data_IF_112555136207
#
_entry.id   IF_112555136207
#
_cell.length_a   1.000
_cell.length_b   1.000
_cell.length_c   1.000
_cell.angle_alpha   90.00
_cell.angle_beta   90.00
_cell.angle_gamma   90.00
#
_symmetry.space_group_name_H-M   'P 1'
#
loop_
_entity.id
_entity.type
_entity.pdbx_description
1 polymer ?
#
# COMPACT_ATOMS: atom_id res chain seq x y z
N UNK A 1 25.12 -25.43 -42.78
CA UNK A 1 24.38 -26.58 -41.61
C UNK A 1 23.46 -26.03 -40.72
N UNK A 2 22.27 -25.27 -40.75
CA UNK A 2 21.58 -24.33 -39.79
C UNK A 2 19.90 -25.75 -39.69
N UNK A 3 20.33 -26.25 -38.67
CA UNK A 3 18.88 -27.19 -38.47
C UNK A 3 18.83 -26.50 -37.34
N UNK A 4 17.53 -25.61 -37.13
CA UNK A 4 16.71 -25.42 -36.60
C UNK A 4 15.77 -26.48 -36.16
N UNK A 5 15.31 -26.98 -35.57
CA UNK A 5 14.27 -28.34 -35.26
C UNK A 5 13.23 -27.70 -35.41
N UNK A 6 12.52 -27.97 -35.79
CA UNK A 6 11.07 -27.00 -35.51
C UNK A 6 10.28 -27.10 -34.21
N UNK A 7 10.50 -28.75 -33.75
CA UNK A 7 10.29 -29.19 -32.32
C UNK A 7 10.66 -28.10 -30.96
N UNK A 8 12.18 -27.65 -31.43
CA UNK A 8 12.39 -26.40 -30.17
C UNK A 8 11.49 -25.26 -30.20
N UNK A 9 11.15 -24.83 -31.85
CA UNK A 9 10.26 -23.64 -31.39
C UNK A 9 8.66 -24.05 -31.28
N UNK A 10 8.24 -24.94 -30.97
CA UNK A 10 7.10 -24.90 -31.23
C UNK A 10 7.19 -25.14 -28.77
N UNK A 11 8.27 -25.46 -28.43
CA UNK A 11 8.28 -26.17 -26.76
C UNK A 11 8.66 -24.24 -25.76
N UNK A 12 9.07 -23.39 -27.09
CA UNK A 12 9.77 -21.99 -26.53
C UNK A 12 8.47 -21.17 -25.42
N UNK A 13 7.42 -21.32 -26.00
CA UNK A 13 5.45 -20.61 -24.85
C UNK A 13 5.38 -21.07 -23.93
N UNK A 14 6.02 -22.45 -23.57
CA UNK A 14 5.92 -23.06 -22.37
C UNK A 14 7.20 -22.85 -21.22
N UNK A 15 8.05 -22.67 -21.46
CA UNK A 15 9.31 -21.69 -20.36
C UNK A 15 8.32 -20.22 -20.04
N UNK A 16 7.19 -19.40 -20.68
CA UNK A 16 6.80 -18.10 -20.21
C UNK A 16 5.61 -18.56 -19.63
N UNK A 17 5.29 -19.52 -19.04
CA UNK A 17 4.41 -20.03 -18.01
C UNK A 17 4.87 -20.44 -16.76
N UNK A 18 6.34 -20.37 -16.59
CA UNK A 18 6.74 -20.55 -15.89
C UNK A 18 7.44 -20.12 -14.18
N UNK A 19 6.53 -18.44 -15.15
CA UNK A 19 6.55 -17.48 -13.39
C UNK A 19 5.55 -17.62 -12.51
N UNK A 20 4.39 -18.56 -13.05
CA UNK A 20 3.25 -18.92 -11.73
C UNK A 20 2.96 -17.46 -11.52
N UNK A 21 2.46 -16.47 -12.35
CA UNK A 21 1.89 -15.60 -11.50
C UNK A 21 0.11 -15.59 -11.99
N UNK A 22 -0.52 -15.69 -10.81
CA UNK A 22 -1.77 -15.70 -11.17
C UNK A 22 -2.70 -14.05 -10.43
N UNK A 23 -3.48 -13.71 -11.37
CA UNK A 23 -4.37 -12.70 -11.39
C UNK A 23 -4.52 -12.52 -9.72
N UNK A 24 -4.48 -11.58 -9.15
CA UNK A 24 -5.27 -10.96 -8.42
C UNK A 24 -6.89 -11.53 -7.98
N UNK A 25 -6.80 -10.96 -8.68
CA UNK A 25 -8.49 -10.67 -8.95
C UNK A 25 -9.65 -11.36 -9.74
N UNK A 26 -8.50 -13.02 -10.06
CA UNK A 26 -9.48 -14.24 -10.68
C UNK A 26 -10.48 -14.39 -9.74
N UNK A 27 -11.40 -15.44 -10.17
CA UNK A 27 -11.92 -15.96 -8.65
C UNK A 27 -10.98 -17.20 -7.85
N UNK A 28 -11.03 -16.93 -6.65
CA UNK A 28 -10.22 -17.65 -5.58
C UNK A 28 -9.07 -16.75 -5.47
N UNK A 29 -8.85 -15.71 -5.82
CA UNK A 29 -7.78 -14.90 -5.77
C UNK A 29 -7.96 -14.10 -4.91
N UNK A 30 -6.78 -13.55 -3.67
CA UNK A 30 -7.09 -12.78 -2.50
C UNK A 30 -7.71 -11.69 -3.07
N UNK A 31 -7.71 -10.74 -3.88
CA UNK A 31 -8.13 -9.95 -4.18
C UNK A 31 -9.89 -9.95 -4.41
N UNK A 32 -10.02 -10.91 -4.78
CA UNK A 32 -11.87 -11.32 -4.44
C UNK A 32 -12.48 -11.39 -3.45
N UNK A 33 -11.68 -12.48 -2.59
CA UNK A 33 -11.11 -12.16 -1.36
C UNK A 33 -11.95 -11.40 0.09
N UNK A 34 -10.94 -10.11 -0.78
CA UNK A 34 -11.19 -8.93 0.43
C UNK A 34 -12.22 -7.95 -0.21
N UNK A 35 -11.98 -7.96 -1.61
CA UNK A 35 -12.43 -6.68 -2.05
C UNK A 35 -14.39 -6.51 -1.68
N UNK A 36 -14.18 -5.34 -0.83
CA UNK A 36 -16.12 -4.98 -0.68
C UNK A 36 -16.30 -5.73 0.92
N UNK A 37 -15.41 -6.53 1.65
CA UNK A 37 -15.54 -7.52 2.82
C UNK A 37 -14.35 -6.78 3.99
N UNK A 38 -13.58 -5.92 3.78
CA UNK A 38 -12.93 -5.27 4.68
C UNK A 38 -13.54 -3.94 5.57
N UNK A 39 -13.45 -3.96 6.32
CA UNK A 39 -13.87 -2.44 7.49
C UNK A 39 -12.33 -2.40 7.83
N UNK A 40 -12.31 -1.26 7.44
CA UNK A 40 -11.42 -0.36 8.32
C UNK A 40 -10.93 0.47 9.42
N UNK A 41 -10.22 0.13 10.22
CA UNK A 41 -10.40 0.99 11.62
C UNK A 41 -10.66 2.26 11.26
N UNK A 42 -11.47 3.01 12.37
CA UNK A 42 -11.85 4.55 12.20
C UNK A 42 -10.75 5.42 12.60
N UNK A 43 -10.46 6.49 11.13
CA UNK A 43 -9.59 7.49 11.65
C UNK A 43 -9.39 8.60 12.66
N UNK A 44 -8.45 8.99 13.33
CA UNK A 44 -8.56 10.02 14.12
C UNK A 44 -7.77 11.28 13.91
N UNK A 45 -6.78 11.30 12.67
CA UNK A 45 -5.94 12.49 12.70
C UNK A 45 -5.74 12.55 10.87
N UNK A 46 -5.77 13.28 10.26
CA UNK A 46 -5.15 13.42 9.18
C UNK A 46 -4.61 12.56 8.34
N UNK A 47 -3.46 12.26 8.64
CA UNK A 47 -2.77 11.11 8.31
C UNK A 47 -3.44 9.48 8.09
N UNK A 48 -4.06 9.36 9.05
CA UNK A 48 -4.74 7.81 9.40
C UNK A 48 -6.39 8.48 8.44
N UNK A 49 -6.79 9.64 8.24
CA UNK A 49 -8.05 9.64 7.33
C UNK A 49 -7.32 9.50 6.17
N UNK A 50 -6.35 10.29 5.58
CA UNK A 50 -5.61 9.88 3.93
C UNK A 50 -5.11 8.25 3.74
N UNK A 51 -5.16 7.44 4.91
CA UNK A 51 -4.05 6.25 4.90
C UNK A 51 -5.73 5.48 4.81
N UNK A 52 -6.92 5.71 5.53
CA UNK A 52 -8.27 4.77 5.55
C UNK A 52 -8.77 4.77 4.06
N UNK A 53 -8.47 6.30 3.93
CA UNK A 53 -9.40 6.57 2.27
C UNK A 53 -8.96 5.99 1.43
N UNK A 54 -7.45 5.83 1.52
CA UNK A 54 -6.29 5.27 0.30
C UNK A 54 -6.95 3.53 0.34
N UNK A 55 -7.10 2.78 1.71
CA UNK A 55 -7.20 1.85 1.88
C UNK A 55 -8.81 1.27 1.41
N UNK A 56 -9.72 1.94 1.45
CA UNK A 56 -11.02 1.59 0.95
C UNK A 56 -11.12 1.87 -0.21
N UNK A 57 -10.72 2.77 -1.06
CA UNK A 57 -10.76 3.02 -2.08
C UNK A 57 -9.85 1.72 -2.85
N UNK A 58 -9.05 1.20 -2.35
CA UNK A 58 -8.30 -0.38 -2.99
C UNK A 58 -9.15 -1.16 -2.70
N UNK A 59 -9.19 -1.61 -1.19
CA UNK A 59 -10.16 -2.43 -0.61
C UNK A 59 -12.00 -2.56 -1.17
N UNK A 60 -12.27 -1.14 -1.41
CA UNK A 60 -13.46 -1.51 -2.10
C UNK A 60 -14.38 -1.37 -0.97
N UNK A 61 -15.11 0.35 -1.01
CA UNK A 61 -16.10 0.35 -0.06
C UNK A 61 -17.38 -0.19 -0.18
N UNK A 62 -17.86 -1.44 0.82
CA UNK A 62 -19.22 -1.88 0.15
C UNK A 62 -20.25 -1.44 1.94
N UNK A 63 -21.22 -0.79 0.88
CA UNK A 63 -22.11 -0.49 1.92
C UNK A 63 -23.29 -1.72 2.16
N UNK A 64 -22.56 -2.62 2.24
CA UNK A 64 -23.87 -3.83 2.75
C UNK A 64 -22.95 -4.93 3.31
N UNK A 65 -21.62 -4.86 2.75
CA UNK A 65 -20.92 -6.36 2.97
C UNK A 65 -19.74 -6.21 3.78
N UNK A 66 -19.17 -4.91 4.49
CA UNK A 66 -17.87 -4.69 4.71
C UNK A 66 -17.30 -5.42 5.80
N UNK A 67 -18.06 -6.59 6.76
CA UNK A 67 -17.89 -6.71 8.23
C UNK A 67 -17.66 -8.21 8.52
N UNK A 68 -16.99 -9.34 6.99
CA UNK A 68 -16.26 -10.84 7.38
C UNK A 68 -14.98 -9.79 7.96
N UNK A 69 -13.58 -9.15 7.80
CA UNK A 69 -12.93 -8.80 8.26
C UNK A 69 -12.85 -7.33 9.00
N UNK A 70 -11.97 -7.40 9.84
CA UNK A 70 -12.06 -5.87 10.05
C UNK A 70 -9.96 -5.60 10.20
N UNK A 71 -10.01 -4.94 9.36
CA UNK A 71 -8.24 -4.01 9.33
C UNK A 71 -7.95 -3.11 9.87
N UNK A 72 -7.11 -3.41 11.11
CA UNK A 72 -7.09 -2.47 11.86
C UNK A 72 -5.52 -1.77 11.67
N UNK A 73 -5.43 -0.73 11.40
CA UNK A 73 -4.46 0.53 10.65
C UNK A 73 -3.93 1.67 11.89
N UNK A 74 -2.55 1.94 12.53
CA UNK A 74 -1.81 2.90 12.98
C UNK A 74 -1.32 3.77 11.79
N UNK A 75 -1.17 5.05 11.75
CA UNK A 75 0.07 5.64 11.36
C UNK A 75 0.84 6.48 11.76
N UNK A 76 2.06 6.78 12.02
CA UNK A 76 2.81 7.45 12.63
C UNK A 76 3.56 8.43 11.77
N UNK A 77 3.69 9.27 11.72
CA UNK A 77 4.82 10.17 10.64
C UNK A 77 5.78 11.00 11.63
N UNK A 78 7.57 11.50 11.42
CA UNK A 78 7.55 11.85 11.81
C UNK A 78 8.78 13.33 10.75
N UNK A 79 8.74 14.36 10.68
CA UNK A 79 9.08 15.43 10.02
C UNK A 79 10.54 15.78 10.52
N UNK A 80 11.49 15.58 9.65
CA UNK A 80 12.96 16.06 9.54
C UNK A 80 13.70 16.79 8.84
N UNK A 81 14.53 17.87 8.68
CA UNK A 81 15.18 18.38 8.11
C UNK A 81 16.60 17.70 7.38
N UNK A 82 16.80 17.98 6.05
CA UNK A 82 18.07 16.59 5.14
C UNK A 82 18.31 17.45 5.07
N UNK A 83 19.02 19.34 4.65
CA UNK A 83 19.24 20.00 3.62
C UNK A 83 19.52 21.35 4.83
N UNK A 84 20.88 21.85 4.99
CA UNK A 84 20.80 23.09 5.93
C UNK A 84 21.75 23.68 5.11
N UNK A 85 21.33 24.56 4.85
CA UNK A 85 22.30 25.93 3.61
C UNK A 85 23.70 26.05 4.68
N UNK A 86 24.68 26.97 4.55
CA UNK A 86 25.42 27.40 5.03
C UNK A 86 25.08 29.08 5.59
N UNK A 87 23.78 29.58 5.25
CA UNK A 87 22.76 30.34 5.83
C UNK A 87 22.38 29.70 7.21
N UNK A 88 22.18 28.49 7.01
CA UNK A 88 21.45 28.21 7.98
C UNK A 88 19.76 28.25 7.78
N UNK A 89 19.79 27.91 6.25
CA UNK A 89 18.08 27.93 5.90
C UNK A 89 18.22 26.25 5.50
N UNK A 90 17.10 25.71 5.97
CA UNK A 90 16.04 24.09 5.40
C UNK A 90 15.80 24.44 4.22
N UNK A 91 15.98 24.46 3.15
CA UNK A 91 15.55 24.27 1.46
C UNK A 91 15.30 22.81 1.49
N UNK A 92 15.20 21.49 2.18
CA UNK A 92 14.61 20.23 2.04
C UNK A 92 14.42 19.97 3.04
N UNK A 93 13.05 19.03 3.81
CA UNK A 93 12.24 18.49 4.86
C UNK A 93 12.07 16.69 3.96
N UNK A 94 12.39 16.02 5.11
CA UNK A 94 11.86 14.56 4.62
C UNK A 94 11.15 14.44 5.39
N UNK A 95 9.66 13.65 5.35
CA UNK A 95 8.88 12.80 5.80
C UNK A 95 8.83 11.25 6.07
N UNK A 96 9.31 11.15 7.36
CA UNK A 96 9.55 9.71 7.58
C UNK A 96 7.81 9.32 7.66
N UNK A 97 7.46 7.78 7.60
CA UNK A 97 6.05 7.49 7.74
C UNK A 97 5.87 6.18 8.51
N UNK A 98 5.87 5.52 9.27
CA UNK A 98 5.50 4.38 9.41
C UNK A 98 3.67 3.81 9.78
N UNK A 99 3.47 2.43 9.34
CA UNK A 99 1.96 2.87 9.45
C UNK A 99 2.21 0.46 9.90
N UNK A 100 1.43 0.93 10.99
CA UNK A 100 1.53 -1.15 11.45
C UNK A 100 -0.08 -1.33 10.98
N UNK A 101 -0.64 -2.52 10.97
CA UNK A 101 -1.56 -2.97 10.08
C UNK A 101 -2.17 -4.87 10.89
N UNK A 102 -3.06 -4.80 11.28
CA UNK A 102 -4.19 -5.73 11.68
C UNK A 102 -4.95 -6.56 11.15
N UNK A 103 -5.30 -7.04 10.14
CA UNK A 103 -6.42 -7.86 9.19
C UNK A 103 -6.78 -8.93 10.25
N UNK A 104 -8.27 -9.02 10.61
CA UNK A 104 -8.53 -9.68 11.69
C UNK A 104 -9.91 -10.44 11.00
N UNK A 105 -10.19 -11.93 11.19
CA UNK A 105 -11.75 -12.32 10.09
C UNK A 105 -12.68 -11.88 11.70
N UNK A 106 -13.86 -11.43 11.32
CA UNK A 106 -14.79 -11.32 12.67
C UNK A 106 -15.75 -12.44 12.87
N UNK A 107 -15.31 -13.24 11.91
CA UNK A 107 -16.03 -14.92 12.45
C UNK A 107 -15.39 -15.42 13.34
N UNK A 108 -14.17 -15.14 13.75
CA UNK A 108 -13.32 -16.26 14.61
C UNK A 108 -12.58 -15.07 15.45
N UNK A 109 -12.25 -14.15 14.89
CA UNK A 109 -11.33 -13.10 15.81
C UNK A 109 -9.60 -13.14 15.40
N UNK A 110 -9.36 -14.15 14.67
CA UNK A 110 -7.93 -14.71 14.33
C UNK A 110 -7.53 -13.29 13.51
N UNK A 111 -5.98 -13.43 14.07
CA UNK A 111 -5.21 -12.49 13.31
C UNK A 111 -5.34 -13.43 12.03
N UNK A 112 -4.97 -13.00 10.49
CA UNK A 112 -5.04 -13.61 9.00
C UNK A 112 -3.35 -12.62 8.57
N UNK A 113 -3.02 -11.70 8.48
CA UNK A 113 -2.30 -10.79 8.43
C UNK A 113 -2.12 -9.83 9.43
N UNK A 114 -0.46 -9.49 9.82
CA UNK A 114 0.00 -8.45 10.42
C UNK A 114 1.13 -8.22 10.19
N UNK A 115 1.50 -7.11 9.93
CA UNK A 115 3.06 -5.93 9.68
C UNK A 115 2.82 -4.64 9.80
N UNK A 116 3.64 -4.51 9.47
CA UNK A 116 4.66 -2.98 9.62
C UNK A 116 5.13 -2.37 8.42
N UNK A 117 4.67 -1.52 7.69
CA UNK A 117 5.43 -0.92 6.41
C UNK A 117 6.17 0.66 6.94
N UNK A 118 6.80 1.25 6.07
CA UNK A 118 7.91 2.42 6.45
C UNK A 118 8.38 2.55 4.73
N UNK A 119 7.70 4.50 4.54
CA UNK A 119 8.28 4.94 3.63
C UNK A 119 8.85 6.30 3.96
N UNK A 120 9.10 6.84 3.21
CA UNK A 120 9.61 8.20 3.33
C UNK A 120 9.34 9.49 2.39
N UNK A 121 9.43 10.45 2.41
CA UNK A 121 9.11 11.20 0.98
C UNK A 121 9.60 12.53 1.33
N UNK A 122 10.30 13.59 0.33
CA UNK A 122 10.54 14.88 0.52
C UNK A 122 10.13 16.19 0.38
N UNK A 123 10.11 16.78 0.75
CA UNK A 123 9.68 18.34 -0.21
C UNK A 123 10.56 19.82 -0.08
N UNK A 124 10.16 20.15 -0.92
CA UNK A 124 10.87 21.60 -0.61
C UNK A 124 10.47 22.72 -0.43
N UNK A 125 11.69 23.33 0.67
CA UNK A 125 10.98 24.35 1.43
C UNK A 125 11.18 25.76 1.05
N UNK A 126 12.28 25.90 -0.26
CA UNK A 126 12.65 27.01 -0.74
C UNK A 126 11.80 27.94 -1.36
N UNK A 127 10.50 27.83 -1.00
CA UNK A 127 9.59 28.79 -1.56
C UNK A 127 8.51 29.42 -0.84
N UNK A 128 7.71 30.50 -0.95
CA UNK A 128 7.36 31.35 0.08
C UNK A 128 6.37 30.37 0.93
N UNK A 129 5.99 30.91 2.44
CA UNK A 129 5.43 30.45 3.28
C UNK A 129 4.23 29.21 2.69
N UNK A 130 3.43 30.06 2.20
CA UNK A 130 2.47 29.04 1.67
C UNK A 130 2.84 27.50 0.57
N UNK A 131 4.22 28.31 -0.02
CA UNK A 131 4.39 27.22 -1.17
C UNK A 131 4.58 25.96 -0.29
N UNK A 132 5.43 26.00 1.19
CA UNK A 132 6.28 25.38 1.94
C UNK A 132 4.98 24.16 2.57
N UNK A 133 3.72 25.14 3.18
CA UNK A 133 2.49 24.52 2.92
C UNK A 133 2.05 23.16 2.67
N UNK A 134 2.38 24.04 0.74
CA UNK A 134 1.27 23.14 0.34
C UNK A 134 1.92 21.99 -0.50
N UNK A 135 3.59 22.34 -0.49
CA UNK A 135 4.16 21.16 -0.86
C UNK A 135 4.59 20.64 0.45
N UNK A 136 4.02 20.45 2.08
CA UNK A 136 4.26 19.72 2.88
C UNK A 136 3.05 18.64 2.76
N UNK A 137 1.91 19.05 2.39
CA UNK A 137 0.26 18.76 1.85
C UNK A 137 0.58 17.86 0.93
N UNK A 138 0.53 18.33 -0.17
CA UNK A 138 1.00 16.76 -1.27
C UNK A 138 2.27 15.69 -0.99
N UNK A 139 3.08 16.24 0.27
CA UNK A 139 3.97 15.24 0.17
C UNK A 139 2.98 14.22 1.48
N UNK A 140 2.53 14.92 2.60
CA UNK A 140 1.89 13.97 2.95
C UNK A 140 1.00 12.71 2.33
N UNK A 141 0.20 13.50 1.52
CA UNK A 141 -0.67 12.76 0.74
C UNK A 141 -0.26 11.25 0.26
N UNK A 142 0.60 11.94 -0.51
CA UNK A 142 1.86 10.80 -1.31
C UNK A 142 2.48 9.68 -0.28
N UNK A 143 2.88 10.02 0.70
CA UNK A 143 3.31 9.30 1.90
C UNK A 143 1.74 8.20 1.80
N UNK A 144 0.96 8.83 2.47
CA UNK A 144 -0.73 8.26 2.33
C UNK A 144 -0.78 6.96 1.60
N UNK A 145 -0.72 7.11 0.33
CA UNK A 145 -0.40 6.67 -0.86
C UNK A 145 0.34 5.59 -0.55
N UNK A 146 1.20 5.90 -0.74
CA UNK A 146 2.56 4.37 -1.01
C UNK A 146 2.49 3.48 0.36
N UNK A 147 2.31 4.30 2.01
CA UNK A 147 2.18 3.21 2.53
C UNK A 147 0.92 2.72 2.44
N UNK A 148 -0.05 2.74 1.97
CA UNK A 148 -1.69 2.28 1.95
C UNK A 148 -1.72 0.75 0.20
N UNK A 149 -0.56 1.29 -0.38
CA UNK A 149 -0.37 0.44 -1.28
C UNK A 149 0.64 -0.71 -0.96
N UNK A 150 1.67 -0.44 -0.23
CA UNK A 150 2.05 -1.69 -0.05
C UNK A 150 1.39 -2.44 1.59
N UNK A 151 0.49 -1.75 1.94
CA UNK A 151 -0.22 -2.40 3.02
C UNK A 151 -1.28 -3.66 1.97
N UNK A 152 -1.63 -2.93 1.28
CA UNK A 152 -2.64 -3.50 0.03
C UNK A 152 -2.02 -5.04 -0.43
N UNK A 153 -1.05 -4.66 -1.14
CA UNK A 153 0.33 -6.10 -1.70
C UNK A 153 0.35 -6.97 -0.89
N UNK A 154 0.65 -6.36 -0.06
CA UNK A 154 0.86 -7.40 1.57
C UNK A 154 0.11 -8.51 2.01
N UNK A 155 -1.58 -7.42 2.09
CA UNK A 155 -2.75 -8.22 2.51
C UNK A 155 -2.69 -9.36 1.00
N UNK A 156 -3.01 -8.66 -0.06
CA UNK A 156 -2.96 -9.67 -1.33
C UNK A 156 -2.19 -10.75 -1.72
N UNK A 157 -0.38 -11.02 -1.10
CA UNK A 157 0.48 -11.79 -0.70
C UNK A 157 0.04 -12.27 0.35
N UNK A 158 -0.66 -12.45 1.01
CA UNK A 158 -0.70 -13.30 2.50
C UNK A 158 -1.81 -14.73 1.93
N UNK A 159 -1.18 -15.70 2.36
CA UNK A 159 -1.65 -17.42 1.93
C UNK A 159 -3.13 -17.56 3.18
N UNK A 160 -3.39 -17.92 2.44
CA UNK A 160 -4.34 -19.08 3.33
C UNK A 160 -5.98 -17.86 3.42
N UNK A 161 -6.09 -16.83 3.03
CA UNK A 161 -7.71 -16.42 2.58
C UNK A 161 -8.86 -17.33 1.90
N UNK A 162 -9.71 -17.35 2.55
CA UNK A 162 -10.57 -18.51 2.00
C UNK A 162 -11.21 -17.78 0.59
N UNK A 163 -11.37 -18.81 -0.01
CA UNK A 163 -12.33 -18.43 -1.71
C UNK A 163 -13.60 -17.70 -1.10
#
# INVERSE_FOLDING_TARGET
MSSFNRRTLLLMPLALAACGFEPVYAPGGSGSALNGKVEVSAPNTVESFLLVQNLERQLGRSATSGNAYKLDVKVSTNTRRTSITTANETNRYTIDGSATYALKSNATGQIIASGSVSDFVGYSAAGSTVSTLADERDATERLMVILSDQIVNRLYATPGLPA
#
